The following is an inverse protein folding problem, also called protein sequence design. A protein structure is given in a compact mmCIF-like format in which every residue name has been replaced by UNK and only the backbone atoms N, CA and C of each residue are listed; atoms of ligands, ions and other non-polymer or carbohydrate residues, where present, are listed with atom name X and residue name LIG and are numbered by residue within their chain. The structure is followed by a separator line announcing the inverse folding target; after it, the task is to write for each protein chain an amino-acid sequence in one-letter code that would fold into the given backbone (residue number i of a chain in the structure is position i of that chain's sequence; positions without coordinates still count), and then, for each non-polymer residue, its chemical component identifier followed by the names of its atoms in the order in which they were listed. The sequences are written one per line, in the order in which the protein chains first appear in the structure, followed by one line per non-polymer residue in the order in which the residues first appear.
data_IF_986686813829
#
_entry.id   IF_986686813829
#
_cell.length_a   1.000
_cell.length_b   1.000
_cell.length_c   1.000
_cell.angle_alpha   90.00
_cell.angle_beta   90.00
_cell.angle_gamma   90.00
#
_symmetry.space_group_name_H-M   'P 1'
#
loop_
_entity.id
_entity.type
_entity.pdbx_description
1 polymer ?
#
# COMPACT_ATOMS: atom_id res chain seq x y z
N UNK A 1 21.24 3.33 2.75
CA UNK A 1 20.15 2.22 2.62
C UNK A 1 18.62 2.52 2.18
N UNK A 2 18.43 2.51 1.21
CA UNK A 2 16.98 3.06 0.62
C UNK A 2 15.94 2.09 1.39
N UNK A 3 14.74 2.41 2.48
CA UNK A 3 13.69 1.24 2.70
C UNK A 3 12.17 1.86 1.77
N UNK A 4 11.58 1.00 0.75
CA UNK A 4 10.57 0.60 0.45
C UNK A 4 9.32 0.03 1.01
N UNK A 5 8.83 0.95 1.25
CA UNK A 5 7.72 0.66 2.29
C UNK A 5 6.28 0.58 1.29
N UNK A 6 5.72 -0.56 0.86
CA UNK A 6 4.10 -1.08 0.31
C UNK A 6 3.22 -0.94 1.20
N UNK A 7 2.19 0.25 1.24
CA UNK A 7 0.85 0.36 1.87
C UNK A 7 0.06 -0.71 1.02
N UNK A 8 -0.49 -1.82 1.66
CA UNK A 8 -1.52 -2.89 0.69
C UNK A 8 -2.72 -2.40 1.61
N UNK A 9 -3.86 -2.71 0.65
CA UNK A 9 -5.49 -3.44 1.17
C UNK A 9 -5.40 -4.80 0.78
N UNK A 10 -5.76 -5.57 1.90
CA UNK A 10 -5.71 -7.26 1.46
C UNK A 10 -4.40 -7.07 0.18
N UNK A 11 -4.65 -7.21 -0.90
CA UNK A 11 -3.56 -7.72 -2.19
C UNK A 11 -3.39 -6.51 -2.85
N UNK A 12 -4.09 -5.56 -2.68
CA UNK A 12 -3.93 -4.13 -4.03
C UNK A 12 -3.39 -3.12 -3.02
N UNK A 13 -2.46 -2.79 -4.21
CA UNK A 13 -1.18 -1.83 -3.15
C UNK A 13 -2.08 -0.34 -3.27
N UNK A 14 -1.65 0.16 -2.28
CA UNK A 14 -2.71 1.94 -2.62
C UNK A 14 -1.21 2.63 -2.56
N UNK A 15 0.10 3.27 -1.86
CA UNK A 15 0.50 4.22 -1.62
C UNK A 15 2.24 3.09 -1.36
N UNK A 16 3.30 3.59 -1.88
CA UNK A 16 4.91 3.69 -1.41
C UNK A 16 5.18 4.79 -0.83
N UNK A 17 6.04 4.33 0.13
CA UNK A 17 7.07 5.30 1.11
C UNK A 17 8.02 4.66 0.96
N UNK A 18 9.32 5.66 0.53
CA UNK A 18 10.64 5.32 0.14
C UNK A 18 10.91 6.29 1.61
N UNK A 19 11.96 5.65 2.27
CA UNK A 19 12.76 6.44 3.47
C UNK A 19 14.21 6.29 2.48
N UNK A 20 14.90 7.05 2.72
CA UNK A 20 16.84 7.04 2.20
C UNK A 20 16.98 8.05 2.79
N UNK A 21 17.96 7.45 4.07
CA UNK A 21 18.23 8.14 5.15
C UNK A 21 17.61 9.39 5.97
N UNK A 22 17.81 10.55 5.57
CA UNK A 22 16.74 11.45 6.24
C UNK A 22 15.43 11.84 5.63
N UNK A 23 15.82 11.45 4.03
CA UNK A 23 14.68 11.75 3.23
C UNK A 23 13.50 10.90 3.27
N UNK A 24 12.37 11.57 2.91
CA UNK A 24 11.20 10.14 2.88
C UNK A 24 10.34 10.88 1.50
N UNK A 25 10.31 9.95 0.78
CA UNK A 25 9.10 10.14 -0.67
C UNK A 25 7.84 9.34 -0.28
N UNK A 26 7.04 9.89 -0.79
CA UNK A 26 5.51 9.20 -0.39
C UNK A 26 4.90 9.56 -1.60
N UNK A 27 4.66 8.50 -2.48
CA UNK A 27 4.17 8.31 -3.74
C UNK A 27 2.45 7.11 -3.52
N UNK A 28 1.32 8.16 -4.05
CA UNK A 28 0.15 7.68 -3.96
C UNK A 28 0.09 7.28 -4.97
N UNK A 29 -0.22 5.94 -5.59
CA UNK A 29 -0.03 5.08 -6.75
C UNK A 29 -1.80 5.46 -7.28
N UNK A 30 -1.68 5.53 -8.77
CA UNK A 30 -2.83 5.66 -9.94
C UNK A 30 -4.36 5.26 -8.81
N UNK A 31 -4.80 5.92 -9.52
CA UNK A 31 -6.58 6.40 -8.96
C UNK A 31 -7.09 4.87 -9.09
N UNK A 32 -6.56 4.34 -10.13
CA UNK A 32 -6.98 2.63 -11.03
C UNK A 32 -6.87 1.50 -9.76
N UNK A 33 -6.15 1.95 -8.67
CA UNK A 33 -6.18 0.99 -7.42
C UNK A 33 -6.56 1.49 -6.05
N UNK A 34 -6.88 2.71 -5.81
CA UNK A 34 -8.59 3.31 -5.63
C UNK A 34 -9.76 2.80 -5.72
N UNK A 35 -9.84 2.75 -6.85
CA UNK A 35 -10.93 2.20 -8.05
C UNK A 35 -11.35 0.41 -7.34
N UNK A 36 -9.84 -0.24 -7.46
CA UNK A 36 -9.89 -1.55 -7.03
C UNK A 36 -9.93 -2.07 -5.84
N UNK A 37 -9.97 -1.11 -4.92
CA UNK A 37 -9.56 -1.00 -3.57
C UNK A 37 -11.06 -0.93 -2.90
N UNK A 38 -12.15 0.06 -3.73
CA UNK A 38 -13.12 0.23 -2.94
C UNK A 38 -14.04 -0.79 -4.00
N UNK A 39 -14.00 -0.83 -5.06
CA UNK A 39 -14.67 -2.49 -5.74
C UNK A 39 -14.82 -3.80 -4.56
N UNK A 40 -13.59 -4.00 -4.32
CA UNK A 40 -13.08 -5.16 -3.40
C UNK A 40 -13.94 -4.73 -2.41
N UNK A 41 -13.75 -3.90 -1.09
CA UNK A 41 -14.15 -3.38 -0.41
C UNK A 41 -15.71 -3.54 -0.18
N UNK A 42 -16.54 -2.87 -1.44
CA UNK A 42 -18.08 -3.21 -1.53
C UNK A 42 -18.03 -4.71 -1.80
N UNK A 43 -17.16 -5.42 -2.69
CA UNK A 43 -17.55 -6.47 -2.68
C UNK A 43 -17.50 -7.82 -1.38
N UNK A 44 -16.48 -7.62 -0.72
CA UNK A 44 -16.57 -7.91 0.53
C UNK A 44 -17.70 -7.29 1.29
N UNK A 45 -18.74 -6.39 0.99
CA UNK A 45 -19.71 -6.13 2.30
C UNK A 45 -18.72 -5.32 3.07
N UNK A 46 -17.84 -4.91 2.75
CA UNK A 46 -17.15 -3.62 3.99
C UNK A 46 -17.35 -2.19 3.68
N UNK A 47 -18.78 -2.13 2.29
CA UNK A 47 -18.65 -0.75 1.88
C UNK A 47 -18.66 0.16 2.88
N UNK A 48 -18.66 0.34 3.72
CA UNK A 48 -19.23 1.28 4.74
C UNK A 48 -18.99 1.19 6.15
N UNK A 49 -17.66 0.70 6.84
CA UNK A 49 -17.28 0.05 7.95
C UNK A 49 -15.83 -0.13 8.67
N UNK A 50 -15.55 -0.17 9.71
CA UNK A 50 -14.16 0.05 10.06
C UNK A 50 -13.13 -1.07 10.06
N UNK A 51 -13.98 -2.40 9.23
CA UNK A 51 -13.02 -3.88 9.03
C UNK A 51 -12.09 -3.31 8.10
N UNK A 52 -12.82 -1.60 7.05
CA UNK A 52 -11.61 -1.09 6.00
C UNK A 52 -10.01 -0.84 6.39
N UNK A 53 -10.07 -0.39 7.82
CA UNK A 53 -9.13 -0.25 8.57
C UNK A 53 -7.89 -1.22 8.91
N UNK A 54 -8.86 -2.76 9.42
CA UNK A 54 -7.47 -3.84 10.15
C UNK A 54 -7.07 -4.38 8.78
N UNK A 55 -7.71 -4.53 7.32
CA UNK A 55 -6.59 -5.24 6.51
C UNK A 55 -5.75 -4.63 5.67
N UNK A 56 -5.31 -3.32 5.78
CA UNK A 56 -4.13 -2.38 5.55
C UNK A 56 -3.08 -3.19 6.17
N UNK A 57 -2.26 -3.55 5.35
CA UNK A 57 -1.07 -4.23 5.48
C UNK A 57 0.44 -3.26 4.88
N UNK A 58 1.55 -3.19 5.77
CA UNK A 58 2.75 -2.28 5.48
C UNK A 58 3.96 -3.48 4.97
N UNK A 59 4.46 -3.80 3.73
CA UNK A 59 5.24 -4.33 3.79
C UNK A 59 6.56 -3.56 3.52
N UNK A 60 7.64 -3.76 4.35
CA UNK A 60 8.70 -2.94 3.96
C UNK A 60 9.74 -4.01 3.20
N UNK A 61 10.71 -3.33 2.23
CA UNK A 61 11.80 -4.00 1.73
C UNK A 61 12.56 -3.01 1.70
N UNK A 62 13.87 -3.65 1.68
CA UNK A 62 15.09 -3.11 1.76
C UNK A 62 15.63 -2.91 0.38
N UNK A 63 15.64 -1.65 -0.28
CA UNK A 63 16.00 -1.28 -1.68
C UNK A 63 17.52 -2.00 -1.99
N UNK A 64 17.92 -2.88 -1.02
CA UNK A 64 19.60 -3.30 -1.52
C UNK A 64 19.59 -4.86 -2.14
N UNK A 65 18.11 -5.14 -2.51
CA UNK A 65 18.09 -6.35 -3.26
C UNK A 65 17.26 -6.42 -4.61
N UNK A 66 17.68 -6.49 -5.62
CA UNK A 66 17.81 -6.40 -7.03
C UNK A 66 16.57 -8.02 -6.23
N UNK A 67 15.55 -8.39 -6.90
CA UNK A 67 14.81 -9.75 -7.25
C UNK A 67 16.01 -9.98 -8.83
N UNK A 68 16.35 -11.35 -8.18
CA UNK A 68 16.95 -11.79 -9.48
C UNK A 68 15.91 -12.53 -10.52
#
# INVERSE_FOLDING_TARGET
MAKLITVYWRDIPSQLVVKIGRATHKVKLSTRFQVAIERAAMRAGKGGSAVYLEEWRREARRCDEQPE
#
